data_IF_624780248658
#
_entry.id   IF_624780248658
#
_cell.length_a   1.000
_cell.length_b   1.000
_cell.length_c   1.000
_cell.angle_alpha   90.00
_cell.angle_beta   90.00
_cell.angle_gamma   90.00
#
_symmetry.space_group_name_H-M   'P 1'
#
loop_
_entity.id
_entity.type
_entity.pdbx_description
1 polymer ?
#
# COMPACT_ATOMS: atom_id res chain seq x y z
N UNK A 1 9.14 6.92 5.57
CA UNK A 1 8.81 7.77 6.19
C UNK A 1 8.37 8.86 6.02
N UNK A 2 7.72 10.05 6.42
CA UNK A 2 7.07 11.64 5.94
C UNK A 2 8.42 12.33 6.83
N UNK A 3 8.66 13.92 6.26
CA UNK A 3 9.24 14.33 6.88
C UNK A 3 8.40 16.27 6.80
N UNK A 4 8.00 16.71 7.66
CA UNK A 4 7.06 17.99 7.47
C UNK A 4 8.74 18.92 7.56
N UNK A 5 8.75 20.14 6.69
CA UNK A 5 9.57 21.25 6.85
C UNK A 5 8.74 22.01 6.07
N UNK A 6 9.27 23.48 6.35
CA UNK A 6 8.90 25.23 6.38
C UNK A 6 8.40 24.83 7.32
N UNK A 7 7.23 26.26 7.36
CA UNK A 7 6.95 26.87 8.93
C UNK A 7 5.89 25.68 9.37
N UNK A 8 5.25 24.50 8.79
CA UNK A 8 4.65 23.78 9.49
C UNK A 8 5.38 23.05 10.03
N UNK A 9 6.70 22.45 10.03
CA UNK A 9 7.50 21.62 9.82
C UNK A 9 7.83 22.46 11.45
N UNK A 10 8.54 23.64 11.13
CA UNK A 10 8.73 24.08 12.55
C UNK A 10 8.04 24.43 13.74
N UNK A 11 6.53 24.55 13.17
CA UNK A 11 5.59 24.34 14.25
C UNK A 11 5.18 22.97 14.60
N UNK A 12 5.58 22.30 14.08
CA UNK A 12 5.28 20.64 14.52
C UNK A 12 6.80 19.90 14.98
N UNK A 13 7.79 21.07 14.92
CA UNK A 13 8.89 20.15 16.09
C UNK A 13 9.59 19.26 15.03
N UNK A 14 9.87 19.10 13.53
CA UNK A 14 10.08 18.21 12.65
C UNK A 14 10.21 16.93 13.00
N UNK A 15 8.95 16.37 13.36
CA UNK A 15 9.40 14.92 13.53
C UNK A 15 8.85 14.20 13.00
N UNK A 16 9.90 12.88 12.40
CA UNK A 16 9.99 12.44 11.38
C UNK A 16 9.21 11.18 11.88
N UNK A 17 7.74 11.07 11.05
CA UNK A 17 6.66 10.26 11.47
C UNK A 17 7.32 8.70 10.30
N UNK A 18 7.43 7.95 11.08
CA UNK A 18 7.32 6.39 10.89
C UNK A 18 6.26 5.76 10.68
N UNK A 19 5.67 5.38 9.43
CA UNK A 19 4.23 4.44 9.25
C UNK A 19 4.25 3.33 8.36
N UNK A 20 4.11 2.12 9.40
CA UNK A 20 3.91 0.80 8.88
C UNK A 20 2.41 0.92 7.81
N UNK A 21 2.64 0.28 6.75
CA UNK A 21 0.67 0.55 6.03
C UNK A 21 0.22 -0.28 7.01
N UNK A 22 0.00 -1.13 8.23
CA UNK A 22 -0.82 -1.27 9.29
C UNK A 22 -1.25 0.25 10.18
N UNK A 23 -0.25 0.86 10.24
CA UNK A 23 0.02 1.67 11.31
C UNK A 23 -0.71 2.90 10.23
N UNK A 24 -0.34 2.71 8.88
CA UNK A 24 -1.40 3.81 8.35
C UNK A 24 -2.83 3.52 7.88
N UNK A 25 -3.11 2.77 7.86
CA UNK A 25 -4.65 1.87 8.08
C UNK A 25 -5.19 2.42 9.04
N UNK A 26 -4.54 1.68 10.31
CA UNK A 26 -5.45 1.88 11.34
C UNK A 26 -5.67 4.03 11.56
N UNK A 27 -4.31 4.45 11.25
CA UNK A 27 -4.33 5.99 11.69
C UNK A 27 -5.33 6.85 10.93
N UNK A 28 -5.71 6.65 9.33
CA UNK A 28 -6.25 7.37 8.30
C UNK A 28 -7.57 7.27 8.64
N UNK A 29 -8.50 6.41 8.89
CA UNK A 29 -10.30 5.88 8.60
C UNK A 29 -10.54 6.63 9.79
N UNK A 30 -10.22 6.06 11.03
CA UNK A 30 -10.49 6.94 12.43
C UNK A 30 -10.95 8.66 12.49
N UNK A 31 -9.77 9.20 11.43
CA UNK A 31 -9.64 10.67 11.38
C UNK A 31 -10.83 10.66 9.98
N UNK A 32 -11.87 10.14 9.74
CA UNK A 32 -12.77 10.71 8.56
C UNK A 32 -14.21 10.93 9.21
N UNK A 33 -15.19 11.83 8.55
CA UNK A 33 -15.85 12.41 9.54
C UNK A 33 -17.14 11.21 9.61
N UNK A 34 -16.92 10.37 8.40
CA UNK A 34 -18.22 9.51 8.64
C UNK A 34 -18.01 7.85 9.05
N UNK A 35 -18.09 7.70 10.43
CA UNK A 35 -17.71 6.20 10.94
C UNK A 35 -18.49 5.17 10.01
N UNK A 36 -19.02 5.46 9.05
CA UNK A 36 -19.82 3.80 8.53
C UNK A 36 -18.83 3.69 7.81
N UNK A 37 -18.94 3.90 6.64
CA UNK A 37 -17.79 4.30 5.61
C UNK A 37 -16.19 4.11 5.83
N UNK A 38 -16.20 4.86 6.91
CA UNK A 38 -14.40 4.22 7.44
C UNK A 38 -14.29 3.04 7.92
N UNK A 39 -14.98 2.85 8.89
CA UNK A 39 -14.79 1.04 9.08
C UNK A 39 -15.19 -0.35 8.08
N UNK A 40 -15.53 0.31 7.37
CA UNK A 40 -16.43 -0.43 5.83
C UNK A 40 -14.65 -0.43 5.15
N UNK A 41 -14.36 1.16 4.43
CA UNK A 41 -12.64 0.98 3.47
C UNK A 41 -11.77 0.63 4.44
N UNK A 42 -12.03 0.67 5.74
CA UNK A 42 -10.69 -0.04 6.65
C UNK A 42 -10.46 -1.12 6.51
N UNK A 43 -11.99 -1.93 6.66
CA UNK A 43 -11.70 -3.40 6.74
C UNK A 43 -11.26 -4.14 5.24
N UNK A 44 -12.41 -3.62 4.67
CA UNK A 44 -11.72 -3.80 2.73
C UNK A 44 -10.24 -3.26 2.79
N UNK A 45 -9.70 -2.74 3.04
CA UNK A 45 -8.28 -2.45 3.06
C UNK A 45 -7.39 -3.06 3.51
N UNK A 46 -7.94 -3.67 5.11
CA UNK A 46 -7.18 -4.95 5.61
C UNK A 46 -7.53 -6.01 5.23
N UNK A 47 -8.56 -6.54 5.13
CA UNK A 47 -8.63 -8.17 3.87
C UNK A 47 -8.24 -7.95 2.61
N UNK A 48 -7.99 -7.02 2.02
CA UNK A 48 -7.19 -6.97 0.43
C UNK A 48 -5.62 -6.99 0.25
N UNK A 49 -5.58 -6.23 1.65
CA UNK A 49 -3.93 -6.24 1.92
C UNK A 49 -2.89 -7.15 2.81
N UNK A 50 -3.47 -7.81 3.60
CA UNK A 50 -3.37 -8.77 4.70
C UNK A 50 -4.19 -9.65 4.20
N UNK A 51 -5.43 -10.02 4.65
CA UNK A 51 -6.20 -11.19 4.29
C UNK A 51 -6.12 -11.84 3.23
N UNK A 52 -6.48 -11.50 2.06
CA UNK A 52 -6.22 -12.19 1.02
C UNK A 52 -5.69 -13.10 0.42
N UNK A 53 -4.15 -12.36 0.45
CA UNK A 53 -2.80 -12.98 0.06
C UNK A 53 -2.36 -13.70 0.97
N UNK A 54 -2.51 -13.68 2.67
CA UNK A 54 -2.30 -14.70 3.23
C UNK A 54 -3.20 -15.95 3.32
N UNK A 55 -4.20 -15.91 3.10
CA UNK A 55 -5.25 -16.95 3.17
C UNK A 55 -4.94 -17.53 1.27
N UNK A 56 -4.47 -16.68 0.38
CA UNK A 56 -4.06 -17.31 -0.99
C UNK A 56 -3.29 -18.72 -0.85
N UNK A 57 -1.76 -17.90 -0.12
CA UNK A 57 -1.22 -18.16 0.23
C UNK A 57 -0.96 -19.86 0.95
N UNK A 58 -2.01 -19.50 2.23
CA UNK A 58 -2.03 -20.49 2.96
C UNK A 58 -2.94 -21.71 1.54
N UNK A 59 -3.91 -21.52 0.68
CA UNK A 59 -4.93 -22.35 -0.12
C UNK A 59 -3.66 -23.03 -1.07
N UNK A 60 -3.04 -22.39 -1.45
CA UNK A 60 -1.75 -22.85 -2.39
C UNK A 60 -1.17 -23.98 -1.82
N UNK A 61 -0.34 -23.25 -0.49
CA UNK A 61 0.37 -24.54 0.49
C UNK A 61 0.12 -25.64 0.75
N UNK A 62 -1.47 -25.41 0.89
CA UNK A 62 -2.73 -26.73 1.26
C UNK A 62 -2.40 -27.61 -0.02
N UNK A 63 -3.18 -27.00 -1.28
CA UNK A 63 -2.79 -27.77 -2.48
C UNK A 63 -1.66 -29.09 -3.04
N UNK A 64 -0.60 -28.01 -2.56
CA UNK A 64 0.94 -28.71 -2.94
C UNK A 64 1.27 -29.84 -1.98
N UNK A 65 1.00 -29.52 -0.22
CA UNK A 65 1.07 -30.21 0.60
C UNK A 65 -0.27 -31.65 0.57
N UNK A 66 -1.14 -31.24 0.35
CA UNK A 66 -2.17 -32.47 0.49
C UNK A 66 -2.44 -33.09 -0.67
N UNK A 67 -2.03 -34.54 -0.99
CA UNK A 67 -2.62 -34.57 -2.40
C UNK A 67 -4.39 -35.24 -2.07
N UNK A 68 -5.01 -34.41 -2.74
CA UNK A 68 -6.37 -34.34 -2.54
C UNK A 68 -6.94 -34.93 -3.87
N UNK A 69 -8.81 -34.93 -3.98
CA UNK A 69 -9.93 -35.60 -4.41
C UNK A 69 -9.94 -34.99 -5.30
N UNK A 70 -9.68 -35.45 -7.19
CA UNK A 70 -9.96 -34.42 -7.89
C UNK A 70 -10.61 -33.46 -8.08
N UNK A 71 -12.09 -33.69 -8.27
CA UNK A 71 -13.17 -32.48 -7.33
C UNK A 71 -12.88 -31.50 -6.40
N UNK A 72 -12.36 -31.92 -5.38
CA UNK A 72 -12.19 -31.20 -4.42
C UNK A 72 -10.70 -30.10 -4.62
N UNK A 73 -10.04 -30.55 -5.52
CA UNK A 73 -8.56 -29.78 -5.71
C UNK A 73 -9.10 -28.50 -6.67
N UNK A 74 -10.23 -29.36 -7.78
CA UNK A 74 -10.70 -28.61 -8.73
C UNK A 74 -11.14 -27.16 -7.93
N UNK A 75 -12.62 -27.26 -7.05
CA UNK A 75 -12.82 -26.27 -6.34
C UNK A 75 -12.21 -25.74 -5.77
N UNK A 76 -11.18 -25.73 -4.82
CA UNK A 76 -9.76 -25.03 -4.40
C UNK A 76 -9.33 -24.17 -5.32
N UNK A 77 -9.13 -24.51 -6.30
CA UNK A 77 -7.95 -24.23 -7.50
C UNK A 77 -8.75 -23.21 -7.64
N UNK A 78 -10.51 -23.20 -8.29
CA UNK A 78 -11.21 -21.86 -8.42
C UNK A 78 -10.84 -20.86 -7.20
N UNK A 79 -11.20 -21.07 -6.39
CA UNK A 79 -11.48 -20.39 -4.98
C UNK A 79 -9.71 -19.61 -5.47
N UNK A 80 -8.80 -20.22 -5.17
CA UNK A 80 -7.37 -20.01 -4.87
C UNK A 80 -7.40 -18.47 -6.38
N UNK A 81 -7.79 -18.58 -7.53
CA UNK A 81 -7.92 -17.90 -9.02
C UNK A 81 -8.58 -16.85 -8.48
N UNK A 82 -9.70 -17.00 -7.78
CA UNK A 82 -10.66 -15.43 -6.94
C UNK A 82 -9.92 -14.70 -5.74
N UNK A 83 -8.89 -15.40 -5.06
CA UNK A 83 -8.77 -14.68 -4.16
C UNK A 83 -7.27 -14.40 -4.36
N UNK A 84 -7.00 -14.76 -5.58
CA UNK A 84 -5.33 -14.18 -6.38
C UNK A 84 -5.41 -13.00 -6.74
N UNK A 85 -7.00 -12.75 -7.44
CA UNK A 85 -7.43 -11.73 -8.17
C UNK A 85 -7.65 -10.34 -6.97
N UNK A 86 -8.36 -11.08 -5.72
CA UNK A 86 -8.76 -10.15 -4.82
C UNK A 86 -7.38 -9.60 -4.02
N UNK A 87 -6.19 -10.39 -4.12
CA UNK A 87 -5.08 -9.79 -3.54
C UNK A 87 -4.57 -8.41 -3.59
N UNK A 88 -5.12 -7.69 -3.71
CA UNK A 88 -3.90 -6.46 -4.46
C UNK A 88 -2.81 -6.41 -3.66
N UNK A 89 -1.71 -7.30 -3.59
CA UNK A 89 -0.46 -7.13 -3.12
C UNK A 89 0.32 -6.41 -4.04
N UNK A 90 0.43 -6.90 -4.96
CA UNK A 90 1.28 -6.21 -6.47
C UNK A 90 0.75 -4.69 -6.25
N UNK A 91 -0.88 -4.46 -6.44
CA UNK A 91 -0.88 -3.06 -6.40
C UNK A 91 -0.43 -2.14 -5.38
N UNK A 92 -0.41 -2.91 -3.70
CA UNK A 92 -0.47 -2.10 -2.58
C UNK A 92 1.32 -2.16 -2.81
N UNK A 93 2.35 -3.04 -3.56
CA UNK A 93 3.29 -2.55 -3.29
C UNK A 93 3.89 -1.04 -4.26
N UNK A 94 3.19 -1.42 -5.56
CA UNK A 94 3.40 -0.63 -6.62
C UNK A 94 3.00 0.68 -6.00
N UNK A 95 2.03 1.09 -5.55
CA UNK A 95 1.26 2.05 -4.64
C UNK A 95 2.26 2.57 -4.01
N UNK A 96 3.04 1.84 -3.24
CA UNK A 96 4.46 2.21 -2.26
C UNK A 96 5.34 2.79 -2.95
N UNK A 97 5.57 2.28 -3.77
CA UNK A 97 7.33 2.51 -4.91
C UNK A 97 6.73 4.14 -5.25
N UNK A 98 5.37 4.11 -6.17
CA UNK A 98 4.98 5.43 -6.93
C UNK A 98 4.18 6.59 -6.10
N UNK A 99 3.57 6.21 -4.69
CA UNK A 99 2.82 7.45 -4.41
C UNK A 99 3.84 8.62 -3.36
N UNK A 100 5.18 8.13 -3.15
CA UNK A 100 5.97 8.36 -2.32
C UNK A 100 6.73 9.93 -3.39
N UNK A 101 7.49 9.66 -4.33
CA UNK A 101 7.56 10.54 -5.40
C UNK A 101 6.69 10.97 -6.07
N UNK A 102 5.67 11.16 -5.94
CA UNK A 102 4.01 11.96 -6.33
C UNK A 102 3.54 12.86 -5.63
N UNK A 103 4.08 12.63 -4.24
CA UNK A 103 3.05 13.23 -2.94
C UNK A 103 3.78 14.89 -2.78
N UNK A 104 5.06 15.30 -2.93
CA UNK A 104 5.49 16.27 -2.85
C UNK A 104 4.63 17.68 -3.45
N UNK A 105 4.88 17.62 -5.00
CA UNK A 105 4.50 18.10 -5.93
C UNK A 105 3.30 17.85 -5.82
N UNK A 106 2.23 17.23 -5.56
CA UNK A 106 0.80 17.26 -5.07
C UNK A 106 0.34 17.95 -4.33
N UNK A 107 0.85 18.16 -3.15
CA UNK A 107 1.11 19.10 -1.37
C UNK A 107 1.24 20.24 -2.33
N UNK A 108 2.31 20.62 -3.00
CA UNK A 108 2.57 21.63 -3.74
C UNK A 108 1.51 22.31 -4.57
N UNK A 109 1.31 21.59 -5.48
CA UNK A 109 -0.09 22.20 -6.22
C UNK A 109 -1.21 22.10 -5.32
N UNK A 110 -1.71 21.82 -4.29
CA UNK A 110 -2.81 21.91 -3.75
C UNK A 110 -2.45 22.93 -2.76
N UNK A 111 -1.21 23.71 -2.10
CA UNK A 111 -1.45 24.27 -1.62
C UNK A 111 -0.60 26.04 -2.16
N UNK A 112 -0.54 25.73 -3.71
CA UNK A 112 0.15 26.68 -5.00
C UNK A 112 -0.82 28.01 -4.11
N UNK A 113 -2.01 28.14 -4.14
CA UNK A 113 -3.02 29.45 -3.86
C UNK A 113 -3.00 30.07 -2.69
N UNK A 114 -2.80 29.03 -1.74
CA UNK A 114 -2.98 29.60 -0.28
C UNK A 114 -2.00 30.09 0.47
N UNK A 115 -0.64 29.09 -0.18
CA UNK A 115 0.55 29.32 0.43
C UNK A 115 1.31 30.71 -0.49
N UNK A 116 1.10 30.70 -1.57
CA UNK A 116 1.42 32.21 -2.54
C UNK A 116 1.44 33.04 -1.68
N UNK A 117 0.65 33.92 -1.12
CA UNK A 117 0.75 35.31 0.03
C UNK A 117 1.92 35.08 1.18
N UNK A 118 1.95 33.58 1.64
CA UNK A 118 2.52 33.50 2.97
C UNK A 118 4.09 33.38 2.35
N UNK A 119 4.55 32.63 1.37
CA UNK A 119 5.81 32.75 1.11
C UNK A 119 6.88 33.75 1.07
N UNK A 120 6.47 34.62 0.91
CA UNK A 120 6.93 36.03 0.40
C UNK A 120 7.02 36.52 2.00
N UNK A 121 6.68 36.42 2.58
CA UNK A 121 6.47 37.11 4.16
C UNK A 121 7.18 36.42 4.65
N UNK A 122 7.48 35.51 4.47
CA UNK A 122 7.98 34.16 4.92
C UNK A 122 9.84 34.53 4.37
N UNK A 123 9.85 34.23 3.58
CA UNK A 123 11.02 34.70 2.88
C UNK A 123 12.07 36.27 3.41
N UNK A 124 11.15 36.98 3.51
CA UNK A 124 11.29 38.86 4.12
C UNK A 124 11.40 38.88 5.51
N UNK A 125 10.89 37.83 6.08
CA UNK A 125 10.97 38.47 8.07
C UNK A 125 11.29 36.92 8.36
N UNK A 126 11.41 35.90 7.95
CA UNK A 126 11.67 34.48 8.55
C UNK A 126 12.78 32.88 8.28
N UNK A 127 13.04 33.90 7.07
CA UNK A 127 14.26 33.66 6.82
C UNK A 127 14.95 32.65 7.52
N UNK A 128 15.98 33.68 8.60
CA UNK A 128 16.61 33.23 9.51
C UNK A 128 16.38 31.90 10.59
N UNK A 129 14.88 32.01 11.35
CA UNK A 129 13.85 31.09 11.98
C UNK A 129 13.96 29.63 11.17
N UNK A 130 13.33 29.91 9.58
CA UNK A 130 13.10 28.46 8.97
C UNK A 130 14.12 27.72 8.36
N UNK A 131 15.58 27.92 9.01
CA UNK A 131 16.56 26.94 8.37
C UNK A 131 16.85 26.42 7.53
N UNK A 132 16.55 27.90 6.62
CA UNK A 132 17.18 28.05 5.24
C UNK A 132 15.80 27.56 4.20
N UNK A 133 14.76 26.70 5.27
CA UNK A 133 13.40 26.88 3.82
C UNK A 133 12.29 27.56 3.78
N UNK A 134 12.22 28.68 3.77
CA UNK A 134 10.94 29.56 3.68
C UNK A 134 9.61 29.39 2.70
N UNK A 135 9.15 28.18 3.31
CA UNK A 135 7.93 27.76 2.52
C UNK A 135 7.16 27.39 3.86
N UNK A 136 5.76 27.71 3.55
CA UNK A 136 4.42 27.95 3.92
C UNK A 136 4.68 26.11 4.53
N UNK A 137 5.34 24.89 3.95
CA UNK A 137 4.98 23.82 3.92
C UNK A 137 5.73 22.88 3.49
N UNK A 138 6.71 21.80 3.32
CA UNK A 138 7.34 21.39 2.14
C UNK A 138 7.37 19.75 2.69
N UNK A 139 6.38 19.13 2.14
CA UNK A 139 6.43 17.72 2.35
C UNK A 139 7.50 16.75 1.67
N UNK A 140 8.48 15.83 2.54
CA UNK A 140 9.37 15.02 1.63
C UNK A 140 8.77 13.39 2.45
N UNK A 141 8.83 12.59 1.38
CA UNK A 141 8.41 11.00 1.65
C UNK A 141 9.12 10.47 0.99
N UNK A 142 9.99 9.57 1.98
CA UNK A 142 11.05 8.40 1.21
C UNK A 142 10.32 7.05 1.66
N UNK A 143 10.54 6.45 0.81
CA UNK A 143 10.72 4.92 1.35
C UNK A 143 11.78 4.16 1.84
N UNK A 144 11.60 3.46 2.46
CA UNK A 144 12.30 2.45 3.34
C UNK A 144 13.12 1.72 2.84
N UNK A 145 14.36 0.52 2.87
CA UNK A 145 14.99 -0.72 2.00
C UNK A 145 13.70 -1.65 2.56
N UNK A 146 12.99 -1.63 3.33
CA UNK A 146 11.89 -2.89 3.62
C UNK A 146 11.03 -2.58 2.10
N UNK A 147 10.46 -1.64 1.30
CA UNK A 147 9.77 -1.98 0.49
C UNK A 147 10.56 -2.75 -0.74
N UNK A 148 11.62 -3.29 -0.73
CA UNK A 148 12.35 -3.81 -1.63
C UNK A 148 11.80 -5.35 -0.85
N UNK A 149 11.85 -5.88 -0.11
CA UNK A 149 11.42 -7.22 0.51
C UNK A 149 10.53 -7.29 0.06
N UNK A 150 9.33 -6.28 0.01
CA UNK A 150 8.26 -6.22 -0.12
C UNK A 150 7.56 -6.82 -1.32
N UNK A 151 8.59 -6.43 -2.65
CA UNK A 151 8.54 -6.03 -3.67
C UNK A 151 8.95 -7.80 -3.93
N UNK A 152 10.21 -7.90 -3.88
CA UNK A 152 10.47 -10.29 -4.02
C UNK A 152 9.36 -10.47 -3.39
N UNK A 153 8.43 -10.67 -2.03
CA UNK A 153 7.65 -11.40 -1.94
C UNK A 153 6.42 -11.28 -2.42
N UNK A 154 6.45 -10.03 -3.68
CA UNK A 154 5.57 -10.21 -4.18
C UNK A 154 5.59 -10.86 -5.83
N UNK A 155 6.82 -10.61 -6.39
CA UNK A 155 7.02 -11.42 -7.15
C UNK A 155 7.23 -12.90 -7.13
N UNK A 156 7.57 -13.21 -5.70
CA UNK A 156 7.53 -14.98 -5.75
C UNK A 156 6.20 -15.19 -5.36
N UNK A 157 5.19 -14.21 -5.01
CA UNK A 157 3.94 -15.01 -4.86
C UNK A 157 3.06 -15.05 -6.31
N UNK A 158 3.21 -13.72 -7.37
CA UNK A 158 2.80 -13.90 -8.35
C UNK A 158 3.44 -15.12 -9.34
N UNK A 159 5.14 -15.42 -8.92
CA UNK A 159 5.46 -16.70 -9.62
C UNK A 159 4.69 -18.23 -9.41
N UNK A 160 4.65 -18.35 -7.94
CA UNK A 160 3.54 -19.55 -7.57
C UNK A 160 2.69 -19.25 -7.79
N UNK A 161 1.83 -18.61 -8.33
CA UNK A 161 0.16 -18.50 -8.39
C UNK A 161 0.55 -19.13 -9.82
N UNK A 162 1.14 -18.34 -10.81
CA UNK A 162 1.34 -19.23 -11.98
C UNK A 162 1.74 -20.34 -11.91
N UNK A 163 2.99 -20.65 -11.51
CA UNK A 163 3.35 -22.57 -11.24
C UNK A 163 2.26 -23.12 -11.46
N UNK A 164 1.51 -23.14 -9.85
CA UNK A 164 0.71 -23.44 -8.80
C UNK A 164 -0.76 -23.79 -10.14
N UNK A 165 -1.18 -22.52 -11.06
CA UNK A 165 -1.96 -22.84 -11.95
C UNK A 165 -1.92 -23.65 -13.14
N UNK A 166 -0.51 -23.62 -13.76
CA UNK A 166 -0.24 -24.40 -14.62
C UNK A 166 0.03 -26.00 -14.61
N UNK A 167 0.70 -26.27 -13.20
CA UNK A 167 0.94 -27.28 -12.51
C UNK A 167 -0.30 -28.09 -12.62
N UNK A 168 -1.27 -27.42 -12.53
CA UNK A 168 -3.30 -28.07 -11.39
C UNK A 168 -3.42 -28.14 -12.91
N UNK A 169 -3.33 -27.26 -14.26
CA UNK A 169 -4.16 -27.62 -15.39
C UNK A 169 -3.31 -28.56 -16.47
N UNK A 170 -2.17 -29.20 -15.86
CA UNK A 170 -1.34 -30.04 -16.50
C UNK A 170 -1.91 -31.58 -16.17
N UNK A 171 -2.11 -31.47 -14.39
CA UNK A 171 -3.07 -32.48 -13.89
C UNK A 171 -4.10 -33.12 -14.27
N UNK A 172 -4.88 -32.42 -14.37
CA UNK A 172 -6.30 -32.18 -14.55
C UNK A 172 -6.55 -32.04 -15.81
N UNK A 173 -7.18 -33.35 -16.95
CA UNK A 173 -7.45 -33.11 -17.97
C UNK A 173 -8.53 -32.65 -17.84
N UNK A 174 -9.06 -31.80 -19.38
CA UNK A 174 -9.87 -30.52 -19.54
C UNK A 174 -11.43 -30.90 -19.43
N UNK A 175 -11.48 -32.30 -19.41
CA UNK A 175 -12.92 -33.22 -19.37
C UNK A 175 -14.02 -33.10 -18.31
N UNK A 176 -13.64 -32.44 -17.62
CA UNK A 176 -14.45 -32.30 -16.04
C UNK A 176 -15.13 -30.67 -16.09
N UNK A 177 -14.84 -29.88 -16.99
CA UNK A 177 -15.18 -28.65 -17.04
C UNK A 177 -16.45 -28.07 -17.79
N UNK A 178 -17.46 -29.00 -18.56
CA UNK A 178 -18.36 -28.81 -19.15
C UNK A 178 -19.65 -29.27 -18.26
#
# INVERSE_FOLDING_TARGET
SFTYGGLVGSLLESDVREFTVFQLALALFPAMTDPSGAVLLQSVFLFISFGAPFLWMALVAALWACPMQSRTQANLLTISEWLFAWSAHDVLVLTLLVAPPQLPPYFRHLLARDCAQINPILEDYFSGLLHGDPTCLSVSAATRSGVWLLCGSAIISILAGLACTRLCRLVLPVQELA
#
